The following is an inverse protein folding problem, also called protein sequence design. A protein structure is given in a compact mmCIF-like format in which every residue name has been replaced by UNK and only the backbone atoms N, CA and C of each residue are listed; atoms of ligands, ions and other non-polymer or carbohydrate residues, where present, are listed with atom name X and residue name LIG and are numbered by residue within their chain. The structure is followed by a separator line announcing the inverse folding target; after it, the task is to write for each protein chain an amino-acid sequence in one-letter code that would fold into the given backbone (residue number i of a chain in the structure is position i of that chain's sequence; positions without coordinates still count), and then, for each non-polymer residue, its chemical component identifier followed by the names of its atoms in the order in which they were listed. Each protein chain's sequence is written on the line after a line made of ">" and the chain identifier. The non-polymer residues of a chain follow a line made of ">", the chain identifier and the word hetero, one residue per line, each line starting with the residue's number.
data_IF_437730758753
#
_entry.id   IF_437730758753
#
_cell.length_a   1.000
_cell.length_b   1.000
_cell.length_c   1.000
_cell.angle_alpha   90.00
_cell.angle_beta   90.00
_cell.angle_gamma   90.00
#
_symmetry.space_group_name_H-M   'P 1'
#
loop_
_entity.id
_entity.type
_entity.pdbx_description
1 polymer ?
#
# COMPACT_ATOMS: atom_id res chain seq x y z
N UNK A 1 -8.65 2.96 -9.73
CA UNK A 1 -9.63 3.57 -8.42
C UNK A 1 -8.85 5.27 -8.68
N UNK A 2 -10.25 6.16 -8.45
CA UNK A 2 -9.27 7.42 -8.28
C UNK A 2 -9.03 8.14 -6.75
N UNK A 3 -8.72 9.17 -6.93
CA UNK A 3 -8.10 10.04 -5.60
C UNK A 3 -9.26 10.25 -4.65
N UNK A 4 -10.73 10.42 -4.82
CA UNK A 4 -12.17 10.72 -4.61
C UNK A 4 -12.59 8.88 -4.05
N UNK A 5 -12.59 8.22 -4.77
CA UNK A 5 -13.35 6.91 -4.73
C UNK A 5 -12.33 6.33 -3.82
N UNK A 6 -11.17 6.40 -3.91
CA UNK A 6 -10.12 6.08 -2.49
C UNK A 6 -10.74 6.89 -0.97
N UNK A 7 -11.26 7.94 -1.51
CA UNK A 7 -11.10 8.99 -0.13
C UNK A 7 -12.58 8.30 0.56
N UNK A 8 -13.87 8.11 -0.59
CA UNK A 8 -14.78 7.69 -0.08
C UNK A 8 -14.95 6.49 0.97
N UNK A 9 -14.44 5.51 -0.17
CA UNK A 9 -14.00 4.18 0.69
C UNK A 9 -13.09 4.15 1.99
N UNK A 10 -11.87 5.09 2.11
CA UNK A 10 -11.58 5.44 3.60
C UNK A 10 -12.75 5.43 4.42
N UNK A 11 -13.58 6.64 4.41
CA UNK A 11 -14.34 7.36 5.18
C UNK A 11 -15.31 6.54 6.03
N UNK A 12 -16.13 5.48 4.68
CA UNK A 12 -16.65 4.38 4.87
C UNK A 12 -16.20 3.25 6.00
N UNK A 13 -14.95 2.97 5.64
CA UNK A 13 -13.82 1.73 6.21
C UNK A 13 -12.93 2.29 7.11
N UNK A 14 -12.72 3.23 7.31
CA UNK A 14 -12.31 3.83 8.23
C UNK A 14 -12.71 4.46 9.56
N UNK A 15 -13.94 5.26 9.42
CA UNK A 15 -14.75 5.58 10.37
C UNK A 15 -16.03 4.35 10.61
N UNK A 16 -16.44 3.42 9.49
CA UNK A 16 -17.14 2.18 10.12
C UNK A 16 -16.87 1.46 10.51
N UNK A 17 -17.93 0.25 10.33
CA UNK A 17 -17.32 -0.95 11.38
C UNK A 17 -16.08 -1.80 10.60
N UNK A 18 -15.62 -2.50 11.11
CA UNK A 18 -14.58 -3.69 10.96
C UNK A 18 -14.74 -4.85 10.15
N UNK A 19 -14.17 -5.28 8.91
CA UNK A 19 -14.52 -6.21 7.85
C UNK A 19 -13.52 -7.41 7.61
N UNK A 20 -13.12 -8.38 7.20
CA UNK A 20 -12.08 -9.17 6.86
C UNK A 20 -11.36 -8.79 6.02
N UNK A 21 -11.59 -7.88 4.90
CA UNK A 21 -11.26 -7.15 4.08
C UNK A 21 -10.25 -5.60 4.61
N UNK A 22 -10.56 -5.18 5.72
CA UNK A 22 -10.20 -3.90 6.10
C UNK A 22 -9.54 -4.04 7.83
N UNK A 23 -8.47 -3.47 7.68
CA UNK A 23 -8.13 -3.38 9.59
C UNK A 23 -7.76 -1.70 9.63
N UNK A 24 -7.80 -1.36 10.83
CA UNK A 24 -7.77 0.62 11.67
C UNK A 24 -7.20 0.36 12.97
N UNK A 25 -6.44 1.55 12.90
CA UNK A 25 -5.73 1.56 14.77
C UNK A 25 -5.27 3.00 14.56
N UNK A 26 -4.70 3.33 16.09
CA UNK A 26 -4.76 4.90 16.71
C UNK A 26 -3.44 4.39 17.11
N UNK A 27 -2.79 5.62 17.01
CA UNK A 27 -1.45 5.93 17.93
C UNK A 27 -1.74 5.74 19.24
N UNK A 28 -1.31 5.23 19.97
CA UNK A 28 -1.27 5.08 21.70
C UNK A 28 -0.87 6.43 22.28
N UNK A 29 -0.09 7.49 22.16
CA UNK A 29 0.59 8.61 22.18
C UNK A 29 -0.22 9.85 21.14
N UNK A 30 -0.01 9.40 20.18
CA UNK A 30 -0.97 11.03 19.45
C UNK A 30 -2.47 10.54 19.37
N UNK A 31 -3.78 11.20 19.83
CA UNK A 31 -5.01 11.04 19.49
C UNK A 31 -5.25 11.32 17.89
N UNK A 32 -4.03 11.91 17.12
CA UNK A 32 -4.58 12.38 16.15
C UNK A 32 -4.22 11.76 14.69
N UNK A 33 -3.62 10.71 14.89
CA UNK A 33 -2.80 9.83 14.05
C UNK A 33 -3.95 8.34 13.89
N UNK A 34 -4.71 7.51 12.51
CA UNK A 34 -5.17 7.39 12.49
C UNK A 34 -4.79 6.40 11.30
N UNK A 35 -5.09 5.04 11.39
CA UNK A 35 -4.10 4.23 9.86
C UNK A 35 -5.48 3.13 9.60
N UNK A 36 -5.47 2.88 8.53
CA UNK A 36 -6.17 1.71 7.84
C UNK A 36 -5.30 0.89 6.50
N UNK A 37 -5.88 0.20 6.08
CA UNK A 37 -5.94 -0.56 4.56
C UNK A 37 -6.96 -1.25 4.35
N UNK A 38 -7.75 -1.06 3.21
CA UNK A 38 -8.20 -1.73 1.98
C UNK A 38 -7.24 -3.09 1.25
N UNK A 39 -7.97 -4.24 1.06
CA UNK A 39 -7.35 -5.38 0.42
C UNK A 39 -8.80 -5.22 -0.97
N UNK A 40 -7.84 -5.10 -2.37
CA UNK A 40 -8.77 -5.76 -3.25
C UNK A 40 -8.70 -6.61 -3.54
N UNK A 41 -8.92 -7.21 -3.66
CA UNK A 41 -9.67 -9.00 -3.95
C UNK A 41 -9.34 -8.73 -5.54
N UNK A 42 -7.84 -9.27 -6.17
CA UNK A 42 -7.94 -10.19 -7.14
C UNK A 42 -8.86 -11.13 -7.85
N UNK A 43 -8.53 -11.42 -9.17
CA UNK A 43 -9.63 -12.37 -10.03
C UNK A 43 -9.10 -13.58 -9.76
N UNK A 44 -7.35 -13.73 -8.84
CA UNK A 44 -7.13 -15.07 -8.61
C UNK A 44 -7.90 -15.95 -7.75
N UNK A 45 -8.12 -17.12 -8.04
CA UNK A 45 -8.99 -18.05 -7.22
C UNK A 45 -7.77 -18.92 -5.90
N UNK A 46 -6.53 -18.30 -6.51
CA UNK A 46 -5.50 -19.10 -5.52
C UNK A 46 -5.44 -18.22 -4.22
N UNK A 47 -4.92 -18.60 -3.34
CA UNK A 47 -5.05 -18.35 -1.83
C UNK A 47 -3.60 -17.13 -1.60
N UNK A 48 -4.39 -16.02 -0.98
CA UNK A 48 -2.78 -15.02 -1.04
C UNK A 48 -2.12 -15.33 0.20
N UNK A 49 -1.16 -15.18 0.65
CA UNK A 49 -0.35 -14.77 1.45
C UNK A 49 -0.20 -13.77 2.12
N UNK A 50 -1.51 -12.86 2.20
CA UNK A 50 -1.18 -11.21 2.46
C UNK A 50 -0.87 -11.00 4.54
N UNK A 51 0.13 -10.42 4.23
CA UNK A 51 1.07 -10.11 5.70
C UNK A 51 0.44 -8.39 5.94
N UNK A 52 -0.24 -8.55 6.94
CA UNK A 52 -0.19 -6.72 7.25
C UNK A 52 0.66 -6.53 8.51
N UNK A 53 1.04 -5.12 8.84
CA UNK A 53 1.60 -4.91 9.98
C UNK A 53 1.24 -3.47 10.00
N UNK A 54 0.57 -2.89 11.48
CA UNK A 54 0.04 -1.84 10.82
C UNK A 54 0.39 -1.40 12.87
N UNK A 55 1.83 -1.19 13.39
CA UNK A 55 2.18 -1.04 14.89
C UNK A 55 2.99 0.41 14.96
N UNK A 56 2.70 0.60 16.00
CA UNK A 56 4.30 1.55 16.57
C UNK A 56 4.53 1.04 17.94
N UNK A 57 6.10 1.57 17.70
CA UNK A 57 6.78 1.02 18.80
C UNK A 57 7.97 2.28 19.11
N UNK A 58 8.02 2.45 20.09
CA UNK A 58 9.33 2.86 20.49
C UNK A 58 10.52 2.61 20.48
N UNK A 59 11.76 3.74 19.75
CA UNK A 59 12.90 3.08 19.57
C UNK A 59 14.22 3.66 19.85
N UNK A 60 14.79 4.06 20.74
CA UNK A 60 15.63 4.91 21.22
C UNK A 60 14.86 6.00 21.39
N UNK A 61 14.88 7.39 21.08
CA UNK A 61 14.34 8.23 21.58
C UNK A 61 13.11 8.96 20.81
N UNK A 62 12.61 7.83 20.19
CA UNK A 62 12.30 7.87 18.78
C UNK A 62 11.08 7.06 18.72
N UNK A 63 9.40 7.69 18.59
CA UNK A 63 8.29 6.79 18.02
C UNK A 63 8.52 6.71 16.42
N UNK A 64 8.28 5.41 16.46
CA UNK A 64 8.44 4.29 15.02
C UNK A 64 7.07 3.94 14.72
N UNK A 65 6.03 4.43 13.75
CA UNK A 65 4.80 3.76 12.94
C UNK A 65 5.04 2.63 11.74
N UNK A 66 5.13 1.82 12.01
CA UNK A 66 5.38 0.81 11.12
C UNK A 66 3.89 0.01 10.34
N UNK A 67 3.83 0.49 9.36
CA UNK A 67 3.03 0.32 8.13
C UNK A 67 3.56 -0.96 7.03
N UNK A 68 3.02 -1.97 7.22
CA UNK A 68 3.29 -2.85 5.70
C UNK A 68 2.61 -3.81 5.79
N UNK A 69 2.43 -4.29 4.32
CA UNK A 69 1.63 -4.75 3.58
C UNK A 69 2.56 -5.83 2.17
N UNK A 70 2.41 -6.53 2.70
CA UNK A 70 3.08 -7.69 1.62
C UNK A 70 1.63 -8.97 1.16
N UNK A 71 1.34 -8.54 -0.40
CA UNK A 71 0.65 -9.72 -0.87
C UNK A 71 1.81 -10.40 -1.91
N UNK A 72 1.52 -11.72 -1.74
CA UNK A 72 2.44 -13.14 -2.12
C UNK A 72 1.45 -13.91 -3.08
N UNK A 73 1.91 -14.11 -3.92
CA UNK A 73 1.37 -15.00 -5.16
C UNK A 73 1.82 -16.69 -5.48
N UNK A 74 1.61 -17.83 -5.21
CA UNK A 74 1.71 -18.86 -5.75
C UNK A 74 1.38 -18.86 -6.75
N UNK A 75 2.34 -18.55 -8.24
CA UNK A 75 2.18 -19.41 -9.34
C UNK A 75 1.80 -20.60 -10.15
N UNK A 76 0.73 -21.24 -10.38
CA UNK A 76 -0.10 -22.09 -11.32
C UNK A 76 1.62 -23.22 -11.42
N UNK A 77 2.57 -22.48 -12.54
CA UNK A 77 3.53 -23.23 -12.65
C UNK A 77 4.67 -23.30 -11.72
N UNK A 78 4.21 -22.75 -10.56
CA UNK A 78 5.55 -22.61 -9.19
C UNK A 78 6.45 -21.49 -9.06
N UNK A 79 6.55 -20.46 -9.92
CA UNK A 79 6.41 -19.16 -10.07
C UNK A 79 5.87 -18.47 -9.61
N UNK A 80 5.95 -17.69 -8.25
CA UNK A 80 5.18 -17.10 -7.35
C UNK A 80 5.68 -15.57 -7.61
N UNK A 81 4.94 -14.61 -7.30
CA UNK A 81 5.68 -13.25 -7.23
C UNK A 81 4.95 -12.33 -6.29
N UNK A 82 5.73 -11.24 -5.33
CA UNK A 82 5.03 -10.41 -4.47
C UNK A 82 4.84 -8.77 -4.68
N UNK A 83 4.06 -8.30 -4.23
CA UNK A 83 4.07 -6.88 -3.74
C UNK A 83 4.26 -6.40 -2.72
N UNK A 84 5.11 -5.69 -2.54
CA UNK A 84 4.98 -4.84 -0.99
C UNK A 84 4.61 -3.67 -1.21
N UNK A 85 4.37 -2.84 -0.15
CA UNK A 85 4.18 -1.49 0.44
C UNK A 85 4.51 -1.17 1.87
N UNK A 86 5.52 -0.37 2.08
CA UNK A 86 5.60 -0.39 3.42
C UNK A 86 5.86 1.29 3.57
N UNK A 87 5.37 2.24 4.64
CA UNK A 87 5.51 3.39 5.27
C UNK A 87 5.99 3.16 6.74
N UNK A 88 6.90 3.89 7.27
CA UNK A 88 7.54 4.32 8.29
C UNK A 88 7.31 5.80 8.90
N UNK A 89 6.97 6.46 9.55
CA UNK A 89 6.19 7.04 10.48
C UNK A 89 6.97 7.51 11.60
N UNK A 90 8.00 8.56 11.49
CA UNK A 90 9.01 8.89 12.75
C UNK A 90 8.51 9.94 13.14
N UNK A 91 8.31 10.11 14.94
CA UNK A 91 8.02 11.16 15.80
C UNK A 91 6.80 11.79 15.19
N UNK A 92 6.07 11.46 14.55
CA UNK A 92 4.79 12.02 13.76
C UNK A 92 5.31 12.87 12.96
N UNK A 93 6.07 13.03 12.58
CA UNK A 93 6.64 13.96 11.68
C UNK A 93 7.47 13.96 10.50
N UNK A 94 7.78 12.82 10.07
CA UNK A 94 8.33 12.47 9.13
C UNK A 94 7.66 11.01 8.44
N UNK A 95 7.29 11.06 7.56
CA UNK A 95 7.01 9.91 6.72
C UNK A 95 7.71 9.39 5.53
N UNK A 96 8.02 8.07 5.56
CA UNK A 96 8.97 7.65 4.55
C UNK A 96 8.14 6.42 4.13
N UNK A 97 8.06 6.32 2.67
CA UNK A 97 7.30 5.30 1.76
C UNK A 97 8.23 4.31 0.96
N UNK A 98 8.34 3.23 1.09
CA UNK A 98 8.61 2.11 0.01
C UNK A 98 7.53 1.73 -0.72
N UNK A 99 7.39 1.56 -1.75
CA UNK A 99 6.90 0.79 -2.74
C UNK A 99 7.30 -0.81 -3.51
N UNK A 100 6.74 -1.70 -4.08
CA UNK A 100 7.71 -2.68 -5.06
C UNK A 100 6.58 -3.31 -5.68
N UNK A 101 5.62 -3.26 -6.78
CA UNK A 101 4.52 -3.78 -7.43
C UNK A 101 3.44 -2.66 -7.70
N UNK A 102 2.25 -2.80 -7.66
CA UNK A 102 0.92 -2.63 -7.83
C UNK A 102 0.30 -2.18 -6.91
N UNK A 103 0.69 -2.56 -6.08
CA UNK A 103 0.28 -1.96 -4.36
C UNK A 103 0.32 -0.14 -4.30
N UNK A 104 -0.59 0.19 -3.48
CA UNK A 104 -0.49 1.57 -3.44
C UNK A 104 -0.56 2.29 -2.33
N UNK A 105 0.20 3.09 -1.43
CA UNK A 105 0.34 3.77 0.03
C UNK A 105 -0.89 5.62 -0.65
N UNK A 106 -1.56 5.74 0.23
CA UNK A 106 -2.27 7.04 0.43
C UNK A 106 -2.20 7.28 1.64
N UNK A 107 -1.65 9.13 1.56
CA UNK A 107 -2.00 9.85 2.76
C UNK A 107 -2.94 10.55 2.26
N UNK A 108 -3.89 10.57 3.43
CA UNK A 108 -5.25 11.63 3.67
C UNK A 108 -4.99 12.57 5.03
N UNK A 109 -4.74 13.76 4.26
CA UNK A 109 -4.42 14.48 5.11
C UNK A 109 -5.55 16.10 4.50
N UNK A 110 -5.94 16.49 6.10
CA UNK A 110 -7.36 17.97 5.75
C UNK A 110 -8.17 17.15 5.00
N UNK A 111 -8.68 16.30 4.65
CA UNK A 111 -9.79 15.55 3.77
C UNK A 111 -9.48 15.34 2.77
N UNK A 112 -8.13 15.61 2.31
CA UNK A 112 -7.97 15.49 0.80
C UNK A 112 -6.74 13.67 0.90
N UNK A 113 -7.07 13.14 -0.02
CA UNK A 113 -6.08 11.70 -0.18
C UNK A 113 -5.17 12.57 -1.50
N UNK A 114 -3.67 12.12 -1.03
CA UNK A 114 -2.65 12.32 -1.90
C UNK A 114 -2.15 10.92 -2.27
N UNK A 115 -2.21 10.37 -3.22
CA UNK A 115 -0.86 9.47 -3.49
C UNK A 115 0.54 9.28 -3.03
N UNK A 116 1.29 8.34 -2.62
CA UNK A 116 2.27 8.29 -2.21
C UNK A 116 3.23 7.46 -2.79
N UNK A 117 3.01 6.72 -3.77
CA UNK A 117 3.88 5.53 -4.56
C UNK A 117 3.29 5.73 -5.49
N UNK A 118 4.13 5.52 -6.32
CA UNK A 118 3.36 5.20 -8.24
C UNK A 118 3.20 3.80 -7.93
N UNK A 119 2.10 3.34 -9.27
CA UNK A 119 2.28 1.67 -9.03
C UNK A 119 2.93 1.55 -10.42
N UNK A 120 2.99 0.59 -10.03
CA UNK A 120 4.66 -0.37 -11.41
C UNK A 120 3.30 -1.36 -12.17
N UNK A 121 3.12 -0.84 -13.12
CA UNK A 121 2.08 -1.49 -14.20
C UNK A 121 3.96 -2.11 -15.44
N UNK A 122 3.29 -3.79 -15.50
CA UNK A 122 4.17 -3.90 -16.43
C UNK A 122 4.86 -2.76 -17.91
N UNK A 123 3.53 -2.64 -18.45
CA UNK A 123 2.34 -2.16 -19.26
C UNK A 123 3.69 -0.65 -19.58
N UNK A 124 3.83 0.04 -18.97
CA UNK A 124 4.51 1.32 -18.63
C UNK A 124 5.77 1.26 -18.13
N UNK A 125 6.53 0.47 -17.50
CA UNK A 125 7.51 0.26 -17.42
C UNK A 125 8.34 -1.01 -18.42
N UNK A 126 7.25 -1.24 -19.79
CA UNK A 126 7.90 -2.25 -20.49
C UNK A 126 9.53 -1.49 -21.27
N UNK A 127 9.34 -0.56 -21.59
CA UNK A 127 11.23 -0.44 -22.03
C UNK A 127 12.27 -0.68 -21.15
N UNK A 128 11.95 -0.04 -19.76
CA UNK A 128 12.68 -0.50 -18.67
C UNK A 128 12.99 -2.33 -18.60
N UNK A 129 12.12 -2.65 -18.41
CA UNK A 129 12.15 -4.14 -18.52
C UNK A 129 12.99 -4.43 -19.55
N UNK A 130 12.66 -4.15 -21.08
CA UNK A 130 13.13 -5.01 -22.01
C UNK A 130 14.94 -4.35 -21.83
N UNK A 131 15.76 -2.83 -21.20
CA UNK A 131 16.73 -2.43 -21.76
C UNK A 131 17.47 -3.40 -20.58
N UNK A 132 17.00 -3.81 -19.40
CA UNK A 132 17.60 -4.64 -18.89
C UNK A 132 17.69 -6.20 -19.16
N UNK A 133 17.39 -6.41 -20.09
CA UNK A 133 17.26 -7.44 -20.64
C UNK A 133 15.79 -8.86 -20.44
N UNK A 134 15.25 -8.65 -19.68
CA UNK A 134 13.54 -9.02 -19.57
C UNK A 134 13.04 -8.74 -20.99
N UNK A 135 11.48 -9.75 -20.28
CA UNK A 135 10.46 -9.21 -21.65
C UNK A 135 9.08 -9.09 -20.84
N UNK A 136 7.72 -8.61 -21.59
CA UNK A 136 6.88 -8.52 -21.10
C UNK A 136 5.99 -8.99 -22.20
N UNK A 137 5.15 -9.83 -21.63
CA UNK A 137 4.03 -10.82 -22.69
C UNK A 137 3.06 -10.51 -22.35
N UNK A 138 1.63 -10.25 -23.10
CA UNK A 138 0.20 -10.40 -22.68
C UNK A 138 -0.22 -11.51 -23.32
N UNK A 139 -0.70 -12.42 -21.60
CA UNK A 139 -1.10 -13.27 -22.24
C UNK A 139 -2.81 -13.57 -22.38
N UNK A 140 -3.77 -13.60 -24.16
CA UNK A 140 -4.87 -13.27 -23.72
C UNK A 140 -5.31 -14.30 -22.85
N UNK A 141 -6.53 -13.29 -21.98
CA UNK A 141 -7.02 -14.15 -21.02
C UNK A 141 -6.72 -13.51 -19.23
N UNK A 142 -5.67 -12.42 -19.69
CA UNK A 142 -4.71 -11.91 -18.18
C UNK A 142 -5.38 -10.40 -18.12
N UNK A 143 -5.89 -9.40 -18.92
CA UNK A 143 -6.58 -8.37 -19.01
C UNK A 143 -7.17 -7.99 -17.69
N UNK A 144 -6.98 -8.99 -16.39
CA UNK A 144 -8.17 -8.94 -15.49
C UNK A 144 -6.56 -8.80 -13.97
N UNK A 145 -7.01 -7.86 -13.05
CA UNK A 145 -5.70 -7.69 -12.04
C UNK A 145 -6.00 -9.69 -11.31
N UNK A 146 -5.52 -10.22 -11.97
CA UNK A 146 -4.90 -11.49 -11.14
C UNK A 146 -4.32 -11.95 -10.02
N UNK A 147 -3.79 -10.20 -9.17
CA UNK A 147 -3.40 -10.29 -7.84
C UNK A 147 -4.14 -9.00 -6.98
N UNK A 148 -4.30 -8.99 -6.04
CA UNK A 148 -4.70 -8.52 -5.26
C UNK A 148 -3.97 -6.87 -4.73
N UNK A 149 -4.46 -5.63 -5.39
CA UNK A 149 -4.33 -4.41 -5.47
C UNK A 149 -4.47 -3.75 -4.11
N UNK A 150 -3.17 -3.94 -2.99
CA UNK A 150 -3.51 -3.37 -1.53
C UNK A 150 -3.44 -2.05 -2.13
N UNK A 151 -4.18 -1.32 -0.81
CA UNK A 151 -4.20 0.32 -0.75
C UNK A 151 -3.88 0.48 0.86
N UNK A 152 -2.48 0.91 0.97
CA UNK A 152 -2.30 1.26 2.61
C UNK A 152 -2.71 2.64 2.59
N UNK A 153 -3.55 3.19 3.96
CA UNK A 153 -4.12 4.12 4.12
C UNK A 153 -3.39 5.07 5.66
N UNK A 154 -3.19 5.87 5.67
CA UNK A 154 -2.68 6.58 6.70
C UNK A 154 -3.16 7.97 6.70
N UNK A 155 -4.17 8.25 7.52
CA UNK A 155 -5.26 9.37 8.15
C UNK A 155 -4.38 10.44 9.22
N UNK A 156 -3.81 11.90 9.21
CA UNK A 156 -3.41 12.22 9.82
C UNK A 156 -3.97 13.45 9.99
N UNK A 157 -4.69 13.49 11.40
CA UNK A 157 -5.15 15.23 11.34
C UNK A 157 -4.39 16.33 12.01
N UNK A 158 -3.23 16.14 11.88
CA UNK A 158 -1.88 17.15 12.17
C UNK A 158 -0.98 17.07 10.77
N UNK A 159 -0.51 18.46 10.54
CA UNK A 159 0.56 18.56 9.32
C UNK A 159 1.71 17.89 9.78
N UNK A 160 2.06 16.69 8.41
CA UNK A 160 3.53 16.71 8.77
C UNK A 160 4.31 17.44 7.93
N UNK A 161 5.67 17.91 8.27
CA UNK A 161 6.24 19.00 7.91
C UNK A 161 7.10 17.99 6.74
N UNK A 162 7.02 16.71 7.09
CA UNK A 162 8.66 15.99 6.03
C UNK A 162 7.83 15.22 5.26
N UNK A 163 7.14 15.03 3.82
CA UNK A 163 6.63 13.42 3.02
C UNK A 163 7.52 13.09 2.65
N UNK A 164 8.54 11.87 2.25
CA UNK A 164 9.55 11.59 1.79
C UNK A 164 9.01 9.76 0.59
N UNK A 165 8.13 9.72 -0.27
CA UNK A 165 7.86 8.97 -1.54
C UNK A 165 9.02 8.01 -1.97
N UNK A 166 9.55 6.90 -1.76
CA UNK A 166 10.19 6.17 -2.75
C UNK A 166 9.79 5.20 -3.41
N UNK A 167 9.82 4.96 -4.84
CA UNK A 167 9.16 4.66 -4.79
C UNK A 167 10.22 2.94 -5.78
N UNK A 168 10.38 2.12 -5.74
CA UNK A 168 11.66 1.36 -6.33
C UNK A 168 11.03 0.24 -7.60
N UNK A 169 11.64 0.72 -8.74
CA UNK A 169 11.01 -0.18 -10.06
C UNK A 169 12.42 -0.84 -10.07
N UNK A 170 11.91 -2.25 -10.16
CA UNK A 170 12.31 -3.71 -10.17
C UNK A 170 13.36 -4.07 -11.46
#
# INVERSE_FOLDING_TARGET
>A
MTGKEILHKMKEKVLGPSDSDSGKGKSKMKKHITHGFHLVKGRSGHAMEDYVVAQFKQVDNNELGLFAIFDGHSGELGRGGSTAVTAILINCQKLVVANIGDSRAVLCQNGQAKQLSVDHEPSVESEDIKNRGGFVSNFPGTNHILKCCMVFYLHLHSVLHNIRGFSFTC
#
